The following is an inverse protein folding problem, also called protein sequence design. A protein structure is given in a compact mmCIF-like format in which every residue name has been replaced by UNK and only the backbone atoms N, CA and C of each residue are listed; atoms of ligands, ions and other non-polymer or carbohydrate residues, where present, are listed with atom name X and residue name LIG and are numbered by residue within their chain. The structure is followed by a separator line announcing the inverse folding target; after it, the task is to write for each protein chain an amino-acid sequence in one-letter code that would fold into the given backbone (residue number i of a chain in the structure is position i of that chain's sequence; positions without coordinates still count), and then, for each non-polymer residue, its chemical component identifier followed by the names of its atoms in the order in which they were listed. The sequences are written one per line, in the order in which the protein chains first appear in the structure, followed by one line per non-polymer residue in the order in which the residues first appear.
data_IF_919099208989
#
_entry.id   IF_919099208989
#
_cell.length_a   1.000
_cell.length_b   1.000
_cell.length_c   1.000
_cell.angle_alpha   90.00
_cell.angle_beta   90.00
_cell.angle_gamma   90.00
#
_symmetry.space_group_name_H-M   'P 1'
#
loop_
_entity.id
_entity.type
_entity.pdbx_description
1 polymer ?
#
# COMPACT_ATOMS: atom_id res chain seq x y z
N UNK A 1 -32.26 -35.59 -32.09
CA UNK A 1 -33.14 -34.73 -31.51
C UNK A 1 -33.70 -34.84 -30.11
N UNK A 2 -33.48 -33.25 -29.47
CA UNK A 2 -34.08 -32.92 -28.17
C UNK A 2 -34.70 -33.73 -27.21
N UNK A 3 -34.20 -34.11 -26.07
CA UNK A 3 -34.66 -34.28 -24.50
C UNK A 3 -34.00 -33.12 -24.10
N UNK A 4 -35.23 -32.47 -24.09
CA UNK A 4 -35.24 -31.34 -22.87
C UNK A 4 -35.11 -31.97 -21.79
N UNK A 5 -33.73 -31.17 -21.00
CA UNK A 5 -33.57 -31.34 -19.73
C UNK A 5 -34.45 -30.28 -18.71
N UNK A 6 -34.95 -30.70 -17.52
CA UNK A 6 -36.13 -29.99 -17.18
C UNK A 6 -35.52 -29.22 -16.04
N UNK A 7 -36.49 -28.37 -16.16
CA UNK A 7 -36.40 -26.89 -15.23
C UNK A 7 -35.82 -27.77 -14.09
N UNK A 8 -35.18 -28.07 -12.61
CA UNK A 8 -35.01 -27.59 -11.56
C UNK A 8 -35.19 -26.13 -11.47
N UNK A 9 -36.17 -25.54 -11.09
CA UNK A 9 -36.63 -24.34 -10.59
C UNK A 9 -36.14 -24.47 -9.02
N UNK A 10 -35.20 -23.67 -8.25
CA UNK A 10 -35.08 -23.70 -7.12
C UNK A 10 -35.88 -22.05 -6.78
N UNK A 11 -36.99 -22.42 -5.77
CA UNK A 11 -37.66 -21.30 -5.42
C UNK A 11 -37.59 -20.33 -4.37
N UNK A 12 -36.38 -20.07 -4.49
CA UNK A 12 -35.76 -19.54 -3.48
C UNK A 12 -34.81 -17.93 -3.87
N UNK A 13 -34.69 -18.16 -5.51
CA UNK A 13 -34.07 -16.91 -6.24
C UNK A 13 -34.73 -16.00 -6.49
N UNK A 14 -35.06 -14.94 -6.04
CA UNK A 14 -35.58 -13.23 -6.53
C UNK A 14 -34.58 -13.01 -6.57
N UNK A 15 -33.78 -12.71 -7.70
CA UNK A 15 -32.99 -11.86 -8.38
C UNK A 15 -33.82 -10.84 -8.90
N UNK A 16 -33.29 -9.61 -8.73
CA UNK A 16 -33.91 -8.41 -9.14
C UNK A 16 -33.69 -8.92 -11.00
N UNK A 17 -35.38 -8.10 -11.43
CA UNK A 17 -36.03 -8.52 -12.81
C UNK A 17 -35.02 -7.54 -13.51
N UNK A 18 -34.15 -7.46 -14.35
CA UNK A 18 -33.48 -6.53 -14.99
C UNK A 18 -33.99 -7.00 -16.66
N UNK A 19 -34.70 -7.88 -17.16
CA UNK A 19 -35.09 -8.10 -18.14
C UNK A 19 -35.24 -7.38 -19.29
N UNK A 20 -36.51 -6.32 -18.70
CA UNK A 20 -36.63 -4.78 -19.32
C UNK A 20 -35.49 -4.20 -19.74
N UNK A 21 -34.03 -4.01 -18.92
CA UNK A 21 -33.30 -3.60 -19.00
C UNK A 21 -32.28 -4.18 -20.08
N UNK A 22 -32.46 -4.96 -20.71
CA UNK A 22 -31.42 -6.19 -21.11
C UNK A 22 -30.14 -7.11 -20.77
N UNK A 23 -30.74 -7.49 -19.20
CA UNK A 23 -30.12 -8.24 -18.57
C UNK A 23 -30.74 -9.09 -17.52
N UNK A 24 -30.31 -10.20 -17.85
CA UNK A 24 -30.57 -11.32 -16.77
C UNK A 24 -29.78 -11.73 -15.90
N UNK A 25 -30.05 -11.51 -14.52
CA UNK A 25 -29.16 -11.61 -12.91
C UNK A 25 -28.97 -13.45 -12.89
N UNK A 26 -27.91 -13.46 -12.73
CA UNK A 26 -27.17 -15.48 -13.07
C UNK A 26 -27.30 -15.50 -11.65
N UNK A 27 -26.47 -14.76 -10.34
CA UNK A 27 -26.02 -15.28 -9.47
C UNK A 27 -25.79 -13.71 -8.64
N UNK A 28 -25.84 -13.64 -6.96
CA UNK A 28 -25.10 -12.79 -6.47
C UNK A 28 -24.21 -13.72 -6.17
N UNK A 29 -22.91 -12.33 -6.54
CA UNK A 29 -21.32 -12.56 -6.29
C UNK A 29 -20.87 -12.13 -4.95
N UNK A 30 -21.34 -11.19 -4.48
CA UNK A 30 -21.12 -9.98 -3.05
C UNK A 30 -22.13 -9.60 -2.81
N UNK A 31 -22.16 -9.73 -1.07
CA UNK A 31 -23.22 -8.38 -1.05
C UNK A 31 -22.00 -7.61 0.52
N UNK A 32 -22.48 -6.44 0.82
CA UNK A 32 -22.47 -5.59 1.49
C UNK A 32 -23.39 -4.97 1.96
N UNK A 33 -23.96 -5.22 3.63
CA UNK A 33 -25.30 -5.32 4.08
C UNK A 33 -25.12 -3.31 4.28
N UNK A 34 -24.31 -3.48 4.95
CA UNK A 34 -24.11 -2.21 5.99
C UNK A 34 -23.86 -0.87 5.03
N UNK A 35 -22.93 -0.93 4.02
CA UNK A 35 -22.92 -0.42 2.54
C UNK A 35 -24.02 -0.39 1.93
N UNK A 36 -25.11 -0.97 1.78
CA UNK A 36 -25.75 -1.19 0.63
C UNK A 36 -25.76 -1.35 -0.47
N UNK A 37 -24.69 -2.42 -0.93
CA UNK A 37 -23.52 -2.69 -2.15
C UNK A 37 -24.26 -3.86 -2.18
N UNK A 38 -24.73 -4.28 -3.80
CA UNK A 38 -24.95 -6.05 -3.70
C UNK A 38 -23.92 -6.33 -5.53
N UNK A 39 -22.90 -6.97 -5.90
CA UNK A 39 -22.40 -6.97 -6.58
C UNK A 39 -23.36 -8.81 -7.27
N UNK A 40 -24.11 -8.78 -8.60
CA UNK A 40 -24.06 -9.41 -9.86
C UNK A 40 -23.98 -9.92 -10.38
N UNK A 41 -23.72 -11.45 -11.00
CA UNK A 41 -23.13 -11.70 -12.39
C UNK A 41 -24.67 -12.11 -13.43
N UNK A 42 -24.83 -10.73 -14.33
CA UNK A 42 -25.83 -10.82 -15.35
C UNK A 42 -25.38 -11.58 -16.67
N UNK A 43 -26.26 -11.43 -17.40
CA UNK A 43 -25.79 -11.99 -18.84
C UNK A 43 -26.44 -10.63 -19.56
N UNK A 44 -25.61 -10.13 -20.29
CA UNK A 44 -26.31 -8.56 -20.65
C UNK A 44 -26.76 -9.29 -22.57
N UNK A 45 -28.17 -9.48 -22.72
CA UNK A 45 -28.76 -9.51 -23.91
C UNK A 45 -28.18 -9.37 -24.93
N UNK A 46 -27.85 -7.92 -25.18
CA UNK A 46 -27.99 -7.49 -26.59
C UNK A 46 -26.21 -7.31 -26.86
N UNK A 47 -25.55 -7.80 -25.68
CA UNK A 47 -24.22 -8.03 -25.78
C UNK A 47 -23.33 -9.17 -26.12
N UNK A 48 -24.49 -10.07 -25.51
CA UNK A 48 -24.33 -11.76 -25.92
C UNK A 48 -23.33 -11.97 -24.57
N UNK A 49 -22.89 -11.65 -23.78
CA UNK A 49 -21.87 -11.80 -23.17
C UNK A 49 -22.33 -11.72 -21.55
N UNK A 50 -21.63 -12.41 -20.82
CA UNK A 50 -21.58 -11.95 -19.06
C UNK A 50 -20.81 -10.52 -19.04
N UNK A 51 -22.01 -10.08 -17.78
CA UNK A 51 -21.38 -8.86 -16.97
C UNK A 51 -21.55 -9.00 -16.18
N UNK A 52 -20.85 -7.77 -15.08
CA UNK A 52 -20.99 -7.90 -13.47
C UNK A 52 -21.94 -6.53 -13.30
N UNK A 53 -22.99 -6.46 -12.36
CA UNK A 53 -23.50 -5.50 -12.31
C UNK A 53 -23.50 -4.99 -10.26
N UNK A 54 -22.86 -3.79 -10.67
CA UNK A 54 -23.22 -3.48 -8.58
C UNK A 54 -24.47 -2.40 -8.82
N UNK A 55 -25.17 -3.15 -7.93
CA UNK A 55 -26.31 -2.49 -7.06
C UNK A 55 -25.58 -1.08 -6.02
N UNK A 56 -26.27 -0.12 -5.93
CA UNK A 56 -26.41 0.91 -5.04
C UNK A 56 -27.29 1.53 -4.35
N UNK A 57 -28.10 0.71 -3.37
CA UNK A 57 -29.37 1.12 -3.67
C UNK A 57 -29.53 2.48 -2.32
N UNK A 58 -28.44 2.76 -1.53
CA UNK A 58 -28.19 4.30 -0.76
C UNK A 58 -28.49 5.39 -1.77
N UNK A 59 -27.96 5.25 -3.16
CA UNK A 59 -28.36 6.41 -4.26
C UNK A 59 -29.56 6.86 -4.39
N UNK A 60 -30.34 6.53 -3.57
CA UNK A 60 -32.18 7.27 -3.31
C UNK A 60 -31.97 7.49 -2.01
N UNK A 61 -31.35 7.34 -1.14
CA UNK A 61 -31.04 8.35 0.34
C UNK A 61 -29.94 9.51 0.17
N UNK A 62 -30.53 10.51 0.87
CA UNK A 62 -29.48 11.49 0.49
C UNK A 62 -28.36 11.50 1.63
N UNK A 63 -27.60 10.26 1.48
CA UNK A 63 -26.47 10.11 2.24
C UNK A 63 -25.13 10.86 1.31
N UNK A 64 -24.72 11.71 1.41
CA UNK A 64 -23.36 12.31 0.83
C UNK A 64 -22.18 11.55 0.14
N UNK A 65 -21.96 10.49 1.45
CA UNK A 65 -20.60 9.62 0.96
C UNK A 65 -20.84 8.68 0.51
N UNK A 66 -21.84 7.78 0.67
CA UNK A 66 -21.97 6.79 -0.28
C UNK A 66 -22.15 6.98 -1.60
N UNK A 67 -22.99 8.48 -2.04
CA UNK A 67 -23.08 8.84 -3.73
C UNK A 67 -21.85 9.00 -4.19
N UNK A 68 -20.97 9.57 -3.65
CA UNK A 68 -19.81 10.15 -4.28
C UNK A 68 -18.89 8.31 -4.55
N UNK A 69 -18.77 7.52 -3.96
CA UNK A 69 -18.17 6.50 -3.83
C UNK A 69 -18.05 6.09 -5.22
N UNK A 70 -19.22 5.55 -6.21
CA UNK A 70 -19.64 5.07 -7.23
C UNK A 70 -19.50 6.14 -8.20
N UNK A 71 -19.94 7.34 -8.29
CA UNK A 71 -19.29 8.28 -9.21
C UNK A 71 -18.04 8.08 -9.25
N UNK A 72 -16.98 8.23 -8.23
CA UNK A 72 -15.45 7.94 -8.21
C UNK A 72 -15.10 6.89 -8.95
N UNK A 73 -15.87 5.40 -8.90
CA UNK A 73 -15.68 4.78 -8.90
C UNK A 73 -15.53 4.54 -10.99
N UNK A 74 -16.40 4.72 -11.37
CA UNK A 74 -17.00 5.15 -13.00
C UNK A 74 -16.04 6.00 -13.46
N UNK A 75 -16.02 7.13 -13.03
CA UNK A 75 -14.96 7.96 -13.52
C UNK A 75 -13.59 7.15 -13.62
N UNK A 76 -13.09 6.54 -12.91
CA UNK A 76 -11.93 6.16 -13.16
C UNK A 76 -11.91 4.89 -13.95
N UNK A 77 -13.04 3.79 -13.60
CA UNK A 77 -12.69 3.11 -14.76
C UNK A 77 -13.49 3.46 -16.37
N UNK A 78 -13.83 4.66 -16.39
CA UNK A 78 -13.89 5.20 -17.64
C UNK A 78 -12.36 5.67 -18.09
N UNK A 79 -11.80 5.93 -17.57
CA UNK A 79 -10.35 5.98 -17.74
C UNK A 79 -9.24 5.50 -18.20
N UNK A 80 -9.59 3.75 -17.46
CA UNK A 80 -8.60 2.80 -17.73
C UNK A 80 -9.47 1.67 -19.14
N UNK A 81 -8.33 1.42 -19.67
CA UNK A 81 -8.10 0.47 -20.28
C UNK A 81 -7.03 -0.15 -20.21
N UNK A 82 -7.42 -1.65 -19.52
CA UNK A 82 -6.11 -2.56 -18.99
C UNK A 82 -6.73 -3.91 -19.03
N UNK A 83 -6.31 -4.86 -19.99
CA UNK A 83 -6.77 -6.19 -20.07
C UNK A 83 -6.89 -6.81 -18.77
N UNK A 84 -6.59 -6.57 -17.22
CA UNK A 84 -6.71 -6.94 -15.99
C UNK A 84 -7.28 -6.30 -15.20
N UNK A 85 -7.97 -5.42 -15.63
CA UNK A 85 -8.75 -4.50 -14.92
C UNK A 85 -10.39 -4.34 -15.11
N UNK A 86 -11.30 -4.83 -15.16
CA UNK A 86 -12.88 -4.65 -15.82
C UNK A 86 -13.18 -3.37 -16.37
N UNK A 87 -13.86 -3.83 -17.29
CA UNK A 87 -13.97 -1.79 -18.40
C UNK A 87 -15.07 -1.88 -18.00
N UNK A 88 -15.52 -0.74 -17.63
CA UNK A 88 -16.88 0.06 -17.59
C UNK A 88 -17.70 -0.39 -18.76
N UNK A 89 -18.38 -0.35 -18.45
CA UNK A 89 -19.64 -0.90 -19.68
C UNK A 89 -20.75 0.34 -20.10
N UNK A 90 -21.61 0.49 -18.66
CA UNK A 90 -22.90 1.47 -18.27
C UNK A 90 -23.20 1.56 -17.20
N UNK A 91 -24.24 2.06 -17.03
CA UNK A 91 -24.95 2.71 -16.07
C UNK A 91 -26.47 2.91 -15.81
N UNK A 92 -27.15 2.93 -15.23
CA UNK A 92 -28.79 2.70 -15.45
C UNK A 92 -29.44 2.30 -14.02
N UNK A 93 -30.37 3.99 -13.85
CA UNK A 93 -31.50 3.84 -12.70
C UNK A 93 -32.36 3.04 -12.24
N UNK A 94 -32.86 2.42 -11.38
CA UNK A 94 -34.27 2.69 -11.33
C UNK A 94 -35.09 2.90 -10.13
N UNK A 95 -36.11 2.88 -9.53
CA UNK A 95 -36.92 3.35 -8.10
C UNK A 95 -35.94 3.07 -6.79
N UNK A 96 -35.53 1.47 -7.04
CA UNK A 96 -34.82 1.18 -6.35
C UNK A 96 -33.29 1.64 -5.90
N UNK A 97 -32.72 2.14 -6.76
CA UNK A 97 -31.44 2.57 -6.23
C UNK A 97 -30.50 3.05 -8.08
N UNK A 98 -29.15 2.68 -7.94
CA UNK A 98 -28.41 3.22 -8.87
C UNK A 98 -27.27 1.99 -9.36
N UNK A 99 -27.22 1.70 -11.03
CA UNK A 99 -26.22 0.05 -10.72
C UNK A 99 -25.57 0.92 -12.14
N UNK A 100 -24.42 0.05 -11.51
CA UNK A 100 -22.97 0.35 -12.53
C UNK A 100 -22.66 -1.20 -13.03
N UNK A 101 -22.68 -1.24 -14.53
CA UNK A 101 -22.49 -2.21 -15.38
C UNK A 101 -20.99 -2.57 -15.73
N UNK A 102 -20.20 -3.58 -15.36
CA UNK A 102 -18.87 -3.88 -15.91
C UNK A 102 -18.10 -5.23 -16.49
N UNK A 103 -17.46 -4.93 -17.07
CA UNK A 103 -16.80 -6.50 -17.82
C UNK A 103 -16.79 -7.53 -16.72
N UNK A 104 -17.24 -8.53 -17.02
CA UNK A 104 -17.15 -9.81 -15.85
C UNK A 104 -15.80 -10.53 -16.31
N UNK A 105 -15.09 -10.64 -15.41
CA UNK A 105 -13.59 -11.38 -15.37
C UNK A 105 -14.20 -12.71 -14.82
N UNK A 106 -13.83 -13.92 -15.92
CA UNK A 106 -13.95 -15.16 -15.50
C UNK A 106 -13.03 -15.68 -14.85
N UNK A 107 -12.54 -15.26 -13.51
CA UNK A 107 -12.05 -15.58 -12.23
C UNK A 107 -12.43 -15.73 -10.91
N UNK A 108 -11.99 -16.59 -10.25
CA UNK A 108 -12.72 -16.58 -8.56
C UNK A 108 -11.81 -15.71 -7.66
N UNK A 109 -12.49 -15.17 -6.78
CA UNK A 109 -11.69 -14.00 -5.95
C UNK A 109 -11.06 -15.07 -4.68
N UNK A 110 -9.61 -14.03 -4.53
CA UNK A 110 -8.70 -14.92 -3.42
C UNK A 110 -9.16 -14.78 -2.28
N UNK A 111 -10.17 -13.87 -2.08
CA UNK A 111 -11.13 -14.08 -1.22
C UNK A 111 -11.68 -15.25 -0.27
N UNK A 112 -11.83 -16.50 -1.32
CA UNK A 112 -12.50 -17.59 -1.62
C UNK A 112 -10.99 -18.66 -1.05
N UNK A 113 -11.14 -19.55 0.06
CA UNK A 113 -10.04 -20.24 1.10
C UNK A 113 -9.54 -21.03 -0.44
N UNK A 114 -8.05 -20.65 -0.76
CA UNK A 114 -7.32 -21.47 -2.12
C UNK A 114 -5.79 -21.57 -1.28
N UNK A 115 -5.34 -22.32 -1.57
CA UNK A 115 -3.61 -22.59 -1.15
C UNK A 115 -3.59 -22.52 -2.22
N UNK A 116 -1.92 -21.94 -2.10
CA UNK A 116 -1.18 -21.85 -3.75
C UNK A 116 0.32 -22.43 -3.36
N UNK A 117 0.80 -22.69 -3.96
CA UNK A 117 2.60 -23.00 -3.93
C UNK A 117 3.14 -21.54 -4.51
N UNK A 118 3.75 -21.45 -3.50
CA UNK A 118 4.73 -19.70 -3.13
C UNK A 118 5.08 -19.51 -4.69
N UNK A 119 5.17 -20.34 -5.41
CA UNK A 119 5.59 -19.66 -6.80
C UNK A 119 4.61 -19.22 -7.97
N UNK A 120 3.28 -19.63 -7.63
CA UNK A 120 1.96 -19.10 -8.09
C UNK A 120 2.00 -18.29 -7.53
N UNK A 121 2.20 -17.88 -6.45
CA UNK A 121 2.20 -16.66 -5.63
C UNK A 121 2.72 -15.49 -6.22
N UNK A 122 4.23 -15.53 -6.76
CA UNK A 122 5.28 -14.71 -7.28
C UNK A 122 4.74 -14.78 -8.61
N UNK A 123 3.97 -15.34 -9.33
CA UNK A 123 2.91 -14.49 -10.72
C UNK A 123 2.00 -14.00 -10.70
N UNK A 124 1.15 -14.07 -9.08
CA UNK A 124 0.20 -13.48 -8.92
C UNK A 124 0.11 -11.67 -8.65
N UNK A 125 1.62 -12.05 -7.83
CA UNK A 125 2.46 -10.74 -7.58
C UNK A 125 2.92 -10.06 -8.58
N UNK A 126 3.25 -10.66 -9.96
CA UNK A 126 4.13 -10.13 -11.23
C UNK A 126 2.69 -9.22 -11.64
N UNK A 127 1.37 -10.09 -11.87
CA UNK A 127 0.53 -9.78 -12.49
C UNK A 127 -0.17 -8.43 -11.72
N UNK A 128 0.06 -8.54 -10.29
CA UNK A 128 -0.70 -7.41 -9.48
C UNK A 128 0.04 -6.55 -9.92
N UNK A 129 1.64 -6.45 -9.74
CA UNK A 129 2.72 -5.09 -10.29
C UNK A 129 2.41 -4.45 -11.40
N UNK A 130 2.29 -5.13 -12.75
CA UNK A 130 1.53 -4.85 -13.92
C UNK A 130 0.68 -3.88 -13.88
N UNK A 131 -0.45 -4.20 -12.96
CA UNK A 131 -1.57 -3.69 -13.17
C UNK A 131 -1.41 -1.96 -12.40
N UNK A 132 -0.39 -2.10 -11.31
CA UNK A 132 0.35 -1.06 -10.56
C UNK A 132 0.78 0.12 -11.06
N UNK A 133 1.81 -0.43 -12.24
CA UNK A 133 2.90 0.30 -12.92
C UNK A 133 1.50 0.49 -14.27
N UNK A 134 0.65 0.25 -14.57
CA UNK A 134 -0.62 0.80 -15.44
C UNK A 134 -0.82 1.98 -14.78
N UNK A 135 -1.20 1.61 -13.34
CA UNK A 135 -2.53 3.00 -12.64
C UNK A 135 -1.35 4.11 -12.30
N UNK A 136 0.00 4.26 -11.71
CA UNK A 136 0.79 4.75 -11.82
C UNK A 136 1.60 5.70 -12.87
N UNK A 137 1.30 5.66 -14.16
CA UNK A 137 1.22 6.14 -15.55
C UNK A 137 0.41 6.82 -15.70
N UNK A 138 -1.09 6.80 -15.21
CA UNK A 138 -1.73 7.82 -15.41
C UNK A 138 -1.42 9.25 -14.89
N UNK A 139 -2.09 10.06 -15.48
CA UNK A 139 -1.80 11.64 -15.43
C UNK A 139 -3.17 12.35 -14.65
N UNK A 140 -3.48 12.43 -13.42
CA UNK A 140 -2.52 12.08 -12.30
C UNK A 140 -2.14 10.88 -12.08
N UNK A 141 -1.42 9.95 -11.29
CA UNK A 141 -1.66 8.73 -10.75
C UNK A 141 -2.57 8.34 -10.35
N UNK A 142 -2.68 6.85 -10.48
CA UNK A 142 -4.61 6.63 -9.62
C UNK A 142 -3.60 5.25 -8.17
N UNK A 143 -4.08 5.59 -7.39
CA UNK A 143 -3.87 4.65 -6.12
C UNK A 143 -5.23 4.11 -5.71
N UNK A 144 -5.33 2.70 -5.65
CA UNK A 144 -6.35 1.86 -5.47
C UNK A 144 -6.75 1.73 -4.00
N UNK A 145 -6.26 1.90 -3.45
CA UNK A 145 -6.19 1.66 -1.84
C UNK A 145 -6.69 0.83 -1.16
N UNK A 146 -7.37 -0.57 -1.80
CA UNK A 146 -8.04 -1.40 -1.44
C UNK A 146 -7.55 -2.46 -2.25
N UNK A 147 -6.45 -3.11 -2.29
CA UNK A 147 -5.94 -4.13 -2.44
C UNK A 147 -5.51 -4.66 -1.11
N UNK A 148 -6.48 -6.56 -1.28
CA UNK A 148 -6.90 -7.16 -0.68
C UNK A 148 -7.24 -8.53 -1.29
N UNK A 149 -7.35 -9.78 -0.59
CA UNK A 149 -7.26 -10.77 -1.27
C UNK A 149 -8.96 -10.80 -1.89
N UNK A 150 -9.69 -10.35 -1.22
CA UNK A 150 -11.44 -10.06 -1.75
C UNK A 150 -11.23 -9.34 -3.37
N UNK A 151 -10.47 -8.56 -3.10
CA UNK A 151 -10.61 -7.59 -4.54
C UNK A 151 -9.74 -8.29 -5.54
N UNK A 152 -9.26 -9.31 -4.99
CA UNK A 152 -8.33 -10.01 -6.66
C UNK A 152 -8.85 -11.22 -6.99
N UNK A 153 -8.85 -11.19 -8.35
CA UNK A 153 -9.40 -12.62 -8.76
C UNK A 153 -8.15 -13.71 -9.63
N UNK A 154 -8.11 -14.46 -9.85
CA UNK A 154 -7.10 -14.93 -10.19
C UNK A 154 -7.70 -15.92 -11.49
N UNK A 155 -7.35 -16.31 -12.43
CA UNK A 155 -7.67 -17.24 -12.85
C UNK A 155 -7.46 -19.04 -12.95
N UNK A 156 -7.24 -20.25 -13.96
CA UNK A 156 -6.42 -21.15 -13.77
C UNK A 156 -5.20 -20.88 -14.46
N UNK A 157 -4.85 -19.81 -15.38
CA UNK A 157 -3.48 -19.60 -15.84
C UNK A 157 -2.87 -18.74 -15.28
N UNK A 158 -3.24 -18.33 -13.67
CA UNK A 158 -2.72 -17.61 -12.99
C UNK A 158 -2.77 -16.04 -13.46
N UNK A 159 -3.63 -15.68 -14.48
CA UNK A 159 -3.67 -14.49 -14.74
C UNK A 159 -4.19 -13.84 -13.49
N UNK A 160 -3.68 -12.18 -12.61
CA UNK A 160 -4.53 -11.79 -11.79
C UNK A 160 -5.05 -10.51 -11.83
N UNK A 161 -6.44 -10.38 -11.72
CA UNK A 161 -7.42 -8.87 -12.24
C UNK A 161 -7.87 -7.99 -10.98
N UNK A 162 -7.63 -6.92 -11.22
CA UNK A 162 -7.81 -6.18 -9.70
C UNK A 162 -9.28 -5.42 -10.11
N UNK A 163 -9.69 -5.55 -9.23
CA UNK A 163 -11.31 -5.43 -9.00
C UNK A 163 -11.96 -4.36 -8.10
N UNK A 164 -12.76 -3.53 -7.88
CA UNK A 164 -13.15 -2.51 -6.85
C UNK A 164 -12.54 -1.55 -6.72
N UNK A 165 -12.67 -0.04 -7.83
CA UNK A 165 -12.11 1.02 -7.58
C UNK A 165 -12.76 1.84 -6.40
N UNK A 166 -13.68 1.64 -5.82
CA UNK A 166 -14.59 2.56 -5.11
C UNK A 166 -13.85 3.13 -4.41
N UNK A 167 -12.48 3.02 -3.56
CA UNK A 167 -11.88 3.60 -2.85
C UNK A 167 -10.78 4.52 -3.79
N UNK A 168 -10.38 3.96 -5.09
CA UNK A 168 -9.53 4.42 -5.77
C UNK A 168 -9.72 6.21 -5.84
N UNK A 169 -8.09 7.03 -5.80
CA UNK A 169 -8.16 8.48 -5.89
C UNK A 169 -7.13 8.89 -6.93
N UNK A 170 -7.28 9.66 -7.50
CA UNK A 170 -6.27 10.56 -8.20
C UNK A 170 -4.99 11.20 -7.14
N UNK A 171 -3.83 10.77 -7.21
CA UNK A 171 -2.58 11.30 -6.45
C UNK A 171 -2.95 12.65 -6.08
N UNK A 172 -2.74 12.68 -4.70
CA UNK A 172 -2.72 14.67 -4.77
C UNK A 172 -4.20 15.39 -4.44
N UNK A 173 -5.63 14.34 -4.74
CA UNK A 173 -6.39 14.83 -4.57
C UNK A 173 -7.12 14.87 -3.14
N UNK A 174 -7.82 16.20 -2.85
CA UNK A 174 -7.87 16.56 -1.34
C UNK A 174 -8.91 15.26 -0.49
N UNK A 175 -7.84 15.12 0.42
CA UNK A 175 -8.75 14.24 1.55
C UNK A 175 -9.59 14.48 2.70
N UNK A 176 -10.92 14.36 2.01
CA UNK A 176 -12.30 14.75 3.07
C UNK A 176 -12.16 13.86 4.72
N UNK A 177 -12.32 14.50 5.56
CA UNK A 177 -12.10 14.13 6.73
C UNK A 177 -13.16 12.77 7.30
N UNK A 178 -14.02 12.11 6.30
CA UNK A 178 -15.09 11.45 6.33
C UNK A 178 -13.95 10.21 5.72
N UNK A 179 -13.11 10.60 4.81
CA UNK A 179 -12.19 9.60 3.72
C UNK A 179 -11.05 9.04 4.20
N UNK A 180 -10.66 9.20 5.78
CA UNK A 180 -9.20 9.39 6.29
C UNK A 180 -9.58 7.86 6.67
N UNK A 181 -10.79 7.00 7.14
CA UNK A 181 -10.27 5.44 7.70
C UNK A 181 -11.47 4.99 7.00
N UNK A 182 -10.94 4.61 5.62
CA UNK A 182 -12.08 3.46 4.47
C UNK A 182 -10.79 2.60 4.04
N UNK A 183 -11.01 1.31 3.86
CA UNK A 183 -9.88 0.48 3.76
C UNK A 183 -10.15 -1.02 4.64
N UNK A 184 -9.55 -1.75 4.43
CA UNK A 184 -9.90 -3.29 5.24
C UNK A 184 -8.68 -3.45 6.49
N UNK A 185 -9.01 -3.10 7.54
CA UNK A 185 -8.06 -3.28 8.81
C UNK A 185 -6.47 -4.36 8.48
N UNK A 186 -5.44 -4.09 8.24
CA UNK A 186 -4.65 -5.40 8.30
C UNK A 186 -4.02 -4.82 7.16
N UNK A 187 -4.54 -4.93 5.74
CA UNK A 187 -3.92 -4.36 4.62
C UNK A 187 -3.89 -3.09 4.15
N UNK A 188 -4.62 -2.15 4.97
CA UNK A 188 -3.92 -0.48 4.69
C UNK A 188 -3.12 -0.50 5.62
N UNK A 189 -2.09 0.58 5.08
CA UNK A 189 -0.78 1.12 4.69
C UNK A 189 -1.08 2.27 6.08
N UNK A 190 -0.14 2.35 6.76
CA UNK A 190 -0.27 2.94 8.57
C UNK A 190 -0.33 4.72 8.04
N UNK A 191 0.20 5.01 6.73
CA UNK A 191 0.06 6.51 6.13
C UNK A 191 -1.51 6.68 5.92
N UNK A 192 -2.38 5.38 5.87
CA UNK A 192 -3.46 5.49 4.98
C UNK A 192 -4.25 5.75 6.22
N UNK A 193 -4.09 5.00 7.69
CA UNK A 193 -4.89 5.26 8.75
C UNK A 193 -4.77 6.37 9.36
N UNK A 194 -3.60 7.15 9.33
CA UNK A 194 -3.44 7.79 10.31
C UNK A 194 -4.03 9.10 9.02
N UNK A 195 -4.35 9.00 8.15
CA UNK A 195 -4.64 10.04 6.97
C UNK A 195 -3.78 11.08 6.19
N UNK A 196 -2.63 10.39 6.72
CA UNK A 196 -1.12 11.31 5.33
C UNK A 196 -1.23 11.02 4.39
N UNK A 197 -0.73 11.93 3.63
CA UNK A 197 -1.03 11.83 2.08
C UNK A 197 -0.51 10.26 1.35
N UNK A 198 -1.15 9.31 0.36
CA UNK A 198 -0.94 8.75 -0.12
C UNK A 198 -0.01 8.89 -1.31
N UNK A 199 0.62 7.68 -1.39
CA UNK A 199 1.58 7.40 -2.44
C UNK A 199 1.62 6.60 -3.02
N UNK A 200 2.29 6.38 -4.40
CA UNK A 200 2.54 5.08 -5.33
C UNK A 200 3.21 3.67 -4.70
N UNK A 201 3.87 4.01 -3.06
CA UNK A 201 4.23 3.14 -2.40
C UNK A 201 2.89 2.56 -1.29
N UNK A 202 1.83 3.30 -0.97
CA UNK A 202 0.73 2.54 -0.28
C UNK A 202 -0.07 1.54 -0.88
N UNK A 203 -0.13 1.36 -2.23
CA UNK A 203 -0.30 -0.02 -2.45
C UNK A 203 0.29 -1.17 -2.56
N UNK A 204 1.56 -0.46 -2.55
CA UNK A 204 2.94 -2.25 -2.42
C UNK A 204 2.81 -2.41 -0.98
N UNK A 205 2.44 -1.52 -0.20
CA UNK A 205 2.01 -2.03 1.14
C UNK A 205 0.82 -3.00 1.29
N UNK A 206 0.30 -2.74 1.17
CA UNK A 206 -1.40 -3.74 0.45
C UNK A 206 -1.66 -4.84 -0.27
N UNK A 207 -0.30 -4.79 -1.30
CA UNK A 207 0.33 -5.78 -1.85
C UNK A 207 0.88 -6.45 -1.27
N UNK A 208 1.97 -6.22 -0.65
CA UNK A 208 2.99 -7.41 0.17
C UNK A 208 2.13 -7.75 1.29
N UNK A 209 1.46 -7.17 2.41
CA UNK A 209 0.25 -7.71 3.36
C UNK A 209 -0.69 -9.05 2.12
N UNK A 210 -1.34 -8.65 1.34
CA UNK A 210 -2.09 -9.40 0.61
C UNK A 210 -1.19 -10.72 0.17
N UNK A 211 0.21 -10.79 0.06
CA UNK A 211 0.89 -11.62 -0.36
C UNK A 211 1.09 -12.69 0.85
N UNK A 212 1.72 -11.92 1.84
CA UNK A 212 1.93 -12.62 3.14
C UNK A 212 0.80 -13.21 3.36
N UNK A 213 -0.47 -12.62 3.26
CA UNK A 213 -2.13 -13.64 4.04
C UNK A 213 -1.94 -14.74 3.02
N UNK A 214 -1.81 -14.97 1.39
CA UNK A 214 -1.89 -15.99 1.12
C UNK A 214 -0.68 -16.41 1.43
N UNK A 215 0.33 -16.75 1.76
CA UNK A 215 1.63 -17.57 2.11
C UNK A 215 1.68 -17.88 2.75
N UNK A 216 0.81 -17.50 4.31
CA UNK A 216 0.74 -17.74 5.55
C UNK A 216 -0.50 -18.88 5.45
N UNK A 217 -1.25 -18.83 4.41
CA UNK A 217 -2.82 -19.47 4.19
C UNK A 217 -3.72 -18.70 5.18
N UNK A 218 -3.50 -17.32 5.58
CA UNK A 218 -4.53 -17.16 6.66
C UNK A 218 -5.76 -16.40 5.99
N UNK A 219 -7.00 -16.66 6.48
CA UNK A 219 -7.80 -15.76 5.92
C UNK A 219 -7.89 -14.42 6.50
N UNK A 220 -7.75 -13.58 5.35
CA UNK A 220 -7.88 -11.92 5.39
C UNK A 220 -8.96 -11.48 6.77
N UNK A 221 -9.65 -12.07 7.38
CA UNK A 221 -10.03 -11.52 8.94
C UNK A 221 -9.59 -11.53 9.74
N UNK A 222 -8.49 -12.62 9.41
CA UNK A 222 -7.24 -13.00 10.71
C UNK A 222 -6.28 -12.82 10.38
N UNK A 223 -5.90 -11.56 9.38
CA UNK A 223 -4.49 -11.11 9.27
C UNK A 223 -3.82 -10.56 10.23
N UNK A 224 -4.86 -9.66 11.36
CA UNK A 224 -4.59 -8.66 12.09
C UNK A 224 -3.72 -9.79 12.97
N UNK A 225 -3.88 -11.21 12.84
CA UNK A 225 -3.21 -11.99 13.87
C UNK A 225 -1.31 -12.24 13.87
N UNK A 226 -1.49 -11.49 12.85
CA UNK A 226 0.20 -11.78 11.88
C UNK A 226 0.81 -10.42 12.56
N UNK A 227 0.19 -9.69 12.97
CA UNK A 227 0.96 -7.99 13.16
C UNK A 227 0.91 -8.09 14.66
N UNK A 228 2.58 -7.70 15.05
CA UNK A 228 2.82 -7.47 16.49
C UNK A 228 2.61 -6.22 17.08
N UNK A 229 3.13 -6.15 17.98
CA UNK A 229 3.03 -4.92 19.16
C UNK A 229 3.43 -3.69 18.80
N UNK A 230 4.16 -3.96 17.37
CA UNK A 230 5.16 -2.74 16.66
C UNK A 230 4.39 -2.50 15.32
N UNK A 231 3.40 -3.38 15.06
CA UNK A 231 2.45 -3.18 13.82
C UNK A 231 3.19 -3.58 12.76
N UNK A 232 3.93 -4.62 13.04
CA UNK A 232 4.59 -5.64 11.40
C UNK A 232 3.88 -6.85 11.54
N UNK A 233 4.43 -6.83 10.11
CA UNK A 233 3.79 -8.60 9.81
C UNK A 233 5.11 -9.60 10.06
N UNK A 234 4.59 -10.03 10.92
CA UNK A 234 5.31 -11.66 11.72
C UNK A 234 4.83 -12.73 10.39
N UNK A 235 6.00 -13.25 9.71
CA UNK A 235 5.40 -14.09 8.84
C UNK A 235 6.55 -15.37 8.67
N UNK A 236 7.80 -14.68 8.75
CA UNK A 236 8.73 -15.76 8.64
C UNK A 236 9.16 -16.75 9.15
N UNK A 237 8.72 -17.09 10.66
CA UNK A 237 8.28 -18.49 10.85
C UNK A 237 7.66 -19.19 10.29
N UNK A 238 6.21 -18.69 9.91
CA UNK A 238 5.32 -19.25 9.46
C UNK A 238 5.74 -19.87 7.57
N UNK A 239 6.42 -19.61 6.92
CA UNK A 239 6.82 -19.87 5.95
C UNK A 239 8.76 -20.13 5.67
N UNK A 240 8.85 -20.99 6.76
CA UNK A 240 10.60 -20.93 6.60
C UNK A 240 11.13 -22.01 4.93
N UNK A 241 10.16 -22.51 4.18
CA UNK A 241 10.61 -22.62 2.77
C UNK A 241 11.27 -21.73 2.02
N UNK A 242 10.57 -20.47 2.53
CA UNK A 242 10.87 -19.30 1.50
C UNK A 242 12.33 -18.87 0.73
N UNK A 243 12.60 -18.52 0.22
CA UNK A 243 14.10 -17.90 -0.03
C UNK A 243 14.25 -16.22 0.42
N UNK A 244 15.18 -16.31 1.49
CA UNK A 244 15.53 -15.34 2.19
C UNK A 244 15.71 -14.04 1.79
N UNK A 245 15.50 -14.01 0.14
CA UNK A 245 15.84 -12.87 -0.56
C UNK A 245 14.02 -12.21 -0.77
N UNK A 246 13.56 -13.62 -1.27
CA UNK A 246 11.80 -13.23 -1.29
C UNK A 246 11.03 -13.00 -0.09
N UNK A 247 11.70 -13.49 1.33
CA UNK A 247 11.38 -12.94 2.35
C UNK A 247 11.51 -11.24 2.77
N UNK A 248 12.80 -11.36 2.66
CA UNK A 248 13.55 -9.71 2.33
C UNK A 248 12.76 -8.85 1.29
N UNK A 249 12.14 -9.21 -0.05
CA UNK A 249 11.36 -8.71 -0.88
C UNK A 249 10.25 -8.03 0.02
N UNK A 250 9.35 -9.65 0.42
CA UNK A 250 7.95 -8.61 1.00
C UNK A 250 8.00 -8.06 2.15
N UNK A 251 9.16 -8.32 3.41
CA UNK A 251 9.12 -7.30 4.30
C UNK A 251 10.07 -6.01 3.90
N UNK A 252 9.87 -5.90 2.77
CA UNK A 252 10.03 -4.18 2.49
C UNK A 252 9.35 -3.85 1.95
N UNK A 253 8.44 -4.60 1.38
CA UNK A 253 6.84 -4.25 0.50
C UNK A 253 6.09 -3.40 1.71
N UNK A 254 6.41 -4.35 3.16
CA UNK A 254 5.28 -4.26 4.15
C UNK A 254 5.94 -3.07 5.20
N UNK A 255 7.52 -2.08 4.56
CA UNK A 255 7.71 -1.29 5.51
C UNK A 255 6.73 -0.38 6.36
N UNK A 256 6.74 0.06 7.15
CA UNK A 256 5.99 1.04 7.87
C UNK A 256 6.40 2.17 7.44
N UNK A 257 7.31 3.19 7.30
CA UNK A 257 8.09 4.16 6.52
C UNK A 257 7.60 3.70 5.30
N UNK A 258 6.96 4.48 4.53
CA UNK A 258 6.81 4.65 2.95
C UNK A 258 8.16 4.92 2.21
N UNK A 259 9.02 5.61 3.05
CA UNK A 259 10.15 5.83 2.40
C UNK A 259 11.39 4.46 2.01
N UNK A 260 11.16 3.90 3.54
CA UNK A 260 11.80 2.23 3.46
C UNK A 260 11.69 1.24 2.16
N UNK A 261 9.92 1.70 1.58
CA UNK A 261 9.57 0.74 0.49
C UNK A 261 9.98 0.46 -0.64
N UNK A 262 9.79 0.34 -1.74
CA UNK A 262 10.22 0.22 -3.17
C UNK A 262 9.60 1.58 -3.41
N UNK A 263 10.42 2.41 -4.20
CA UNK A 263 9.60 3.89 -5.18
C UNK A 263 8.28 4.00 -5.39
N UNK A 264 8.00 3.20 -6.67
CA UNK A 264 7.32 2.31 -7.11
C UNK A 264 6.96 1.08 -7.50
N UNK A 265 5.51 0.80 -7.93
CA UNK A 265 5.64 -0.56 -8.74
C UNK A 265 6.72 -1.08 -9.56
N UNK A 266 7.47 -0.08 -10.74
CA UNK A 266 8.78 -0.59 -10.96
C UNK A 266 9.15 -1.11 -10.92
N UNK A 267 10.02 -0.27 -9.53
CA UNK A 267 10.89 -0.87 -9.07
C UNK A 267 10.87 -1.84 -7.89
N UNK A 268 9.72 -2.50 -7.41
CA UNK A 268 9.26 -3.63 -6.95
C UNK A 268 9.14 -4.80 -8.01
N UNK A 269 8.91 -5.11 -9.19
CA UNK A 269 8.44 -5.84 -10.02
C UNK A 269 10.23 -6.03 -10.45
N UNK A 270 11.08 -5.60 -10.74
CA UNK A 270 11.80 -5.04 -11.10
C UNK A 270 12.97 -6.08 -10.12
N UNK A 271 13.18 -5.59 -9.05
CA UNK A 271 13.37 -6.35 -7.91
C UNK A 271 12.92 -7.58 -7.91
N UNK A 272 11.81 -8.12 -8.10
CA UNK A 272 10.88 -9.72 -8.04
C UNK A 272 11.69 -10.22 -8.66
N UNK A 273 11.65 -10.09 -10.26
CA UNK A 273 11.25 -10.98 -11.22
C UNK A 273 12.98 -11.57 -10.82
N UNK A 274 13.95 -11.63 -10.43
CA UNK A 274 15.32 -12.33 -10.45
C UNK A 274 15.28 -13.29 -9.39
N UNK A 275 14.39 -13.18 -8.40
CA UNK A 275 14.23 -13.55 -6.84
C UNK A 275 13.70 -15.16 -7.30
N UNK A 276 14.34 -15.68 -7.14
CA UNK A 276 13.46 -17.87 -6.66
C UNK A 276 12.94 -17.67 -5.40
N UNK A 277 11.80 -18.45 -5.54
CA UNK A 277 10.91 -18.35 -4.27
C UNK A 277 10.92 -19.10 -2.97
N UNK A 278 11.46 -20.37 -3.47
CA UNK A 278 12.23 -21.71 -2.65
C UNK A 278 13.55 -21.95 -2.88
N UNK A 279 14.33 -21.97 -1.65
CA UNK A 279 14.98 -22.46 -1.67
C UNK A 279 16.36 -21.84 -0.67
N UNK A 280 17.64 -22.29 -0.26
CA UNK A 280 18.38 -21.68 0.68
C UNK A 280 19.06 -20.51 0.13
N UNK A 281 20.26 -19.47 0.42
CA UNK A 281 20.65 -18.12 -0.09
C UNK A 281 21.98 -18.53 -1.02
N UNK A 282 22.35 -18.29 -1.93
CA UNK A 282 23.17 -19.20 -2.43
C UNK A 282 24.42 -18.21 -2.29
N UNK A 283 25.45 -19.03 -1.77
CA UNK A 283 27.24 -18.33 -1.38
C UNK A 283 26.96 -17.23 -1.68
N UNK A 284 27.08 -16.33 -3.26
CA UNK A 284 26.65 -15.12 -3.56
C UNK A 284 25.49 -13.90 -2.89
N UNK A 285 24.34 -14.63 -2.28
CA UNK A 285 23.14 -14.05 -1.80
C UNK A 285 23.96 -13.71 -0.23
N UNK A 286 24.50 -15.02 0.46
CA UNK A 286 25.18 -14.76 1.84
C UNK A 286 26.49 -13.44 1.81
N UNK A 287 26.99 -13.15 0.35
CA UNK A 287 28.19 -12.13 0.36
C UNK A 287 27.44 -10.84 -0.31
N UNK A 288 26.47 -10.67 -0.65
CA UNK A 288 25.85 -9.47 -0.51
C UNK A 288 25.18 -8.98 0.63
N UNK A 289 24.64 -9.30 1.15
CA UNK A 289 23.98 -9.42 2.70
C UNK A 289 25.05 -8.98 3.31
N UNK A 290 25.96 -10.10 3.54
CA UNK A 290 27.50 -9.24 4.32
C UNK A 290 27.59 -7.75 3.75
N UNK A 291 28.03 -7.48 2.30
CA UNK A 291 28.45 -5.98 2.05
C UNK A 291 27.25 -5.52 2.35
N UNK A 292 26.14 -5.42 2.41
CA UNK A 292 25.47 -4.63 2.75
C UNK A 292 24.73 -4.19 4.09
N UNK A 293 25.24 -5.24 4.81
CA UNK A 293 25.49 -4.63 6.72
C UNK A 293 26.60 -4.03 6.41
N UNK A 294 27.66 -4.65 5.99
CA UNK A 294 29.23 -3.87 6.04
C UNK A 294 29.09 -2.02 5.36
N UNK A 295 27.76 -1.84 4.44
CA UNK A 295 27.90 -0.76 4.14
C UNK A 295 26.95 0.15 4.80
N UNK A 296 26.25 -0.50 5.66
CA UNK A 296 25.15 0.01 6.71
C UNK A 296 26.30 0.55 7.67
N UNK A 297 26.66 -0.64 8.62
CA UNK A 297 27.95 -0.57 9.66
C UNK A 297 28.93 0.73 9.51
N UNK A 298 29.69 1.10 8.24
CA UNK A 298 30.37 1.62 7.80
C UNK A 298 30.06 2.83 7.85
N UNK A 299 28.72 3.63 7.26
CA UNK A 299 28.23 4.81 7.09
C UNK A 299 27.83 4.98 8.52
N UNK A 300 27.48 4.39 9.30
CA UNK A 300 27.11 3.96 10.90
C UNK A 300 28.48 5.06 11.56
N UNK A 301 29.75 4.02 11.17
CA UNK A 301 30.58 4.81 12.29
C UNK A 301 31.30 6.46 11.08
N UNK A 302 31.05 6.80 9.66
CA UNK A 302 31.43 7.30 9.23
C UNK A 302 30.64 8.71 10.23
N UNK A 303 28.98 8.16 10.26
CA UNK A 303 28.55 9.78 10.89
C UNK A 303 28.81 9.91 12.66
N UNK A 304 28.79 8.36 13.47
CA UNK A 304 29.57 8.76 14.30
C UNK A 304 30.88 9.74 14.82
N UNK A 305 31.65 9.33 13.86
CA UNK A 305 32.98 10.11 14.17
C UNK A 305 33.07 11.34 13.55
N UNK A 306 31.80 11.83 12.35
CA UNK A 306 31.62 13.15 11.93
C UNK A 306 30.96 13.60 13.21
N UNK A 307 29.97 13.06 14.18
CA UNK A 307 29.69 14.13 15.11
C UNK A 307 30.76 13.94 16.48
N UNK A 308 31.46 13.28 16.56
CA UNK A 308 32.34 13.39 17.64
C UNK A 308 33.35 15.08 17.26
N UNK A 309 33.40 14.57 16.06
CA UNK A 309 34.75 15.72 15.25
C UNK A 309 33.52 17.43 15.40
N UNK A 310 32.47 17.15 15.27
CA UNK A 310 31.92 18.36 15.75
C UNK A 310 31.47 18.77 17.19
N UNK A 311 31.34 17.64 17.81
CA UNK A 311 31.48 17.97 19.35
C UNK A 311 32.77 18.12 19.44
N UNK A 312 33.99 18.06 19.49
CA UNK A 312 35.21 18.54 19.96
C UNK A 312 35.67 19.77 19.01
N UNK A 313 35.15 20.07 17.85
CA UNK A 313 35.60 21.54 17.49
C UNK A 313 34.49 22.63 18.49
N UNK A 314 33.23 22.30 18.83
CA UNK A 314 32.62 23.13 19.32
C UNK A 314 33.12 23.31 21.07
N UNK A 315 33.34 22.08 21.46
CA UNK A 315 34.35 22.04 22.66
C UNK A 315 35.43 23.09 22.52
N UNK A 316 36.71 22.99 21.79
CA UNK A 316 37.51 24.09 21.54
C UNK A 316 37.49 25.19 20.98
N UNK A 317 35.59 25.51 20.44
CA UNK A 317 35.67 27.24 20.42
C UNK A 317 34.67 27.56 21.59
N UNK A 318 34.39 26.27 22.53
CA UNK A 318 34.03 26.58 23.91
C UNK A 318 34.76 26.97 25.13
N UNK A 319 36.17 26.38 24.86
CA UNK A 319 37.24 26.71 25.77
C UNK A 319 37.31 28.07 26.28
N UNK A 320 37.39 28.71 27.36
CA UNK A 320 37.80 29.97 27.41
C UNK A 320 38.53 30.46 27.15
N UNK A 321 39.20 31.18 25.46
CA UNK A 321 40.77 31.53 24.94
C UNK A 321 40.89 32.41 26.02
N UNK A 322 41.97 32.48 26.64
CA UNK A 322 43.15 33.50 26.98
C UNK A 322 41.92 34.89 27.43
N UNK A 323 40.65 34.97 27.67
CA UNK A 323 39.97 36.13 28.31
C UNK A 323 40.79 36.26 29.69
N UNK A 324 41.05 35.19 30.59
CA UNK A 324 41.20 35.17 31.94
C UNK A 324 43.12 35.53 32.15
N UNK A 325 43.46 35.66 31.36
CA UNK A 325 45.30 36.08 31.27
C UNK A 325 45.43 37.19 31.23
N UNK A 326 44.05 38.15 30.27
CA UNK A 326 44.25 39.76 29.82
C UNK A 326 43.94 40.31 31.24
N UNK A 327 42.91 39.62 32.43
CA UNK A 327 42.46 40.37 33.73
C UNK A 327 43.12 40.20 35.12
N UNK A 328 44.36 39.03 34.48
CA UNK A 328 45.47 39.24 35.78
C UNK A 328 46.54 40.09 35.17
N UNK A 329 47.16 40.17 34.22
CA UNK A 329 48.12 40.97 33.53
C UNK A 329 47.70 42.83 33.93
N UNK A 330 46.19 43.32 33.88
CA UNK A 330 45.78 44.21 34.06
C UNK A 330 46.07 44.89 35.26
N UNK A 331 46.05 43.67 36.47
CA UNK A 331 46.15 44.05 37.60
C UNK A 331 47.61 44.23 37.73
N UNK A 332 48.72 43.69 37.47
CA UNK A 332 49.89 43.73 37.74
C UNK A 332 50.29 45.04 36.95
N UNK A 333 49.90 45.53 35.98
CA UNK A 333 50.06 46.73 35.36
C UNK A 333 49.68 48.22 36.37
N UNK A 334 48.37 48.01 37.36
CA UNK A 334 47.95 49.05 37.97
C UNK A 334 48.66 49.43 39.03
N UNK A 335 49.27 48.03 39.75
CA UNK A 335 49.99 47.81 41.13
C UNK A 335 51.68 49.13 40.20
N UNK A 336 52.14 48.25 39.46
CA UNK A 336 53.51 48.94 38.68
C UNK A 336 53.17 50.34 38.52
N UNK A 337 52.47 50.63 38.22
CA UNK A 337 52.58 52.12 37.87
C UNK A 337 52.04 53.25 39.01
N UNK A 338 51.42 52.68 40.17
CA UNK A 338 51.43 53.26 41.25
C UNK A 338 52.40 53.58 42.11
N UNK A 339 53.58 52.96 42.14
CA UNK A 339 54.86 52.16 42.52
C UNK A 339 55.74 53.47 41.98
N UNK A 340 55.68 53.82 40.75
CA UNK A 340 56.43 54.42 40.00
C UNK A 340 56.34 56.64 39.60
N UNK A 341 55.42 56.27 40.46
CA UNK A 341 55.24 58.30 40.75
C UNK A 341 55.09 58.36 41.96
N UNK A 342 55.72 57.70 42.88
CA UNK A 342 55.83 58.11 44.45
C UNK A 342 57.61 58.25 44.55
N UNK A 343 58.02 58.30 43.50
CA UNK A 343 59.99 58.69 43.54
C UNK A 343 60.54 59.35 42.80
N UNK A 344 59.61 60.31 42.29
CA UNK A 344 60.23 62.05 42.06
C UNK A 344 59.27 63.26 42.69
N UNK A 345 59.49 63.61 43.64
CA UNK A 345 59.53 64.43 44.54
C UNK A 345 60.06 64.26 46.23
N UNK A 346 61.24 64.87 45.40
CA UNK A 346 62.14 65.13 46.93
C UNK A 346 62.55 65.99 46.92
N UNK A 347 62.43 66.93 48.20
CA UNK A 347 63.13 67.91 48.99
C UNK A 347 62.22 69.19 48.80
N UNK A 348 61.76 69.91 49.96
CA UNK A 348 62.28 70.87 50.80
C UNK A 348 61.46 70.30 51.84
#
# INVERSE_FOLDING_TARGET
MSKFLSADSNPFSHHPDFSQLGYQVIQELGRNREGGRITYLAYALKLNQKVVIKAFYFASAANDLSVKAYEREIEILQQLNHSRIPRYVTSFETSAGFYMVQEYKNAPSLGIKRSFHPEEIKQIALSILEILVYLQKQVPPIIHRDIKPENILVDEHLNAYLVDFGLARLKGAKMSLSSFVVGTPGFMPPEEQFGHALTEASDLYSLGATLICLLTNTRSVEIGKLIDDKQRLNFQKLVPQLNPRFRSWLVKMVELKRKHRYVNASAAMAALKPIQVIGAATGLDNFVAAIQERKRFNLLILATLGLLAVVSAILIISQPGNAGKRLLETKECQDLELSKNCLKETGY
#
